data_IF_771936473773
#
_entry.id   IF_771936473773
#
_cell.length_a   1.000
_cell.length_b   1.000
_cell.length_c   1.000
_cell.angle_alpha   90.00
_cell.angle_beta   90.00
_cell.angle_gamma   90.00
#
_symmetry.space_group_name_H-M   'P 1'
#
loop_
_entity.id
_entity.type
_entity.pdbx_description
1 polymer ?
#
# COMPACT_ATOMS: atom_id res chain seq x y z
N UNK A 1 -28.80 14.53 48.06
CA UNK A 1 -28.81 14.01 46.70
C UNK A 1 -27.86 14.45 45.42
N UNK A 2 -27.28 16.58 45.84
CA UNK A 2 -26.01 16.60 45.14
C UNK A 2 -24.94 15.92 45.18
N UNK A 3 -24.10 15.17 46.13
CA UNK A 3 -23.46 14.64 46.60
C UNK A 3 -23.39 13.14 46.15
N UNK A 4 -24.31 12.46 45.87
CA UNK A 4 -24.87 11.22 44.93
C UNK A 4 -24.78 11.65 43.28
N UNK A 5 -25.56 12.52 42.80
CA UNK A 5 -25.21 13.36 41.55
C UNK A 5 -24.02 13.55 40.55
N UNK A 6 -23.22 14.48 41.93
CA UNK A 6 -21.79 14.50 41.53
C UNK A 6 -20.73 13.32 41.50
N UNK A 7 -20.91 12.19 42.85
CA UNK A 7 -20.36 10.76 42.58
C UNK A 7 -20.93 9.77 41.10
N UNK A 8 -22.12 10.43 40.46
CA UNK A 8 -22.35 9.96 39.40
C UNK A 8 -21.40 10.45 38.59
N UNK A 9 -21.36 11.87 38.04
CA UNK A 9 -20.70 12.41 37.27
C UNK A 9 -19.25 11.47 37.20
N UNK A 10 -18.82 12.03 38.46
CA UNK A 10 -17.28 11.51 38.01
C UNK A 10 -16.96 10.23 37.32
N UNK A 11 -18.10 9.21 38.04
CA UNK A 11 -17.40 7.90 37.10
C UNK A 11 -18.01 7.63 36.29
N UNK A 12 -19.07 8.30 35.75
CA UNK A 12 -19.40 8.52 34.04
C UNK A 12 -18.10 9.07 33.14
N UNK A 13 -17.27 10.38 33.86
CA UNK A 13 -15.96 10.84 32.93
C UNK A 13 -15.39 9.28 32.88
N UNK A 14 -14.60 8.72 34.01
CA UNK A 14 -13.61 8.10 34.02
C UNK A 14 -14.00 6.77 33.18
N UNK A 15 -15.21 6.19 32.99
CA UNK A 15 -15.47 4.97 31.39
C UNK A 15 -15.40 5.33 30.10
N UNK A 16 -15.83 7.09 30.20
CA UNK A 16 -15.63 7.66 28.65
C UNK A 16 -13.73 7.71 28.25
N UNK A 17 -13.05 8.44 29.80
CA UNK A 17 -11.40 8.07 29.42
C UNK A 17 -11.00 6.93 29.36
N UNK A 18 -11.42 5.89 29.93
CA UNK A 18 -10.88 4.30 30.06
C UNK A 18 -11.06 3.57 28.49
N UNK A 19 -12.28 3.79 27.44
CA UNK A 19 -12.48 3.60 26.10
C UNK A 19 -12.22 4.54 25.69
N UNK A 20 -10.91 5.91 25.71
CA UNK A 20 -10.32 6.30 24.81
C UNK A 20 -9.22 6.20 24.84
N UNK A 21 -8.61 5.00 25.79
CA UNK A 21 -7.64 4.19 25.13
C UNK A 21 -7.26 3.69 24.15
N UNK A 22 -7.67 4.18 22.92
CA UNK A 22 -7.20 2.94 21.76
C UNK A 22 -6.02 2.37 22.29
N UNK A 23 -6.67 0.60 22.10
CA UNK A 23 -4.85 0.15 22.31
C UNK A 23 -4.16 0.66 21.24
N UNK A 24 -3.06 0.15 21.51
CA UNK A 24 -1.81 1.35 20.76
C UNK A 24 -1.47 0.35 19.61
N UNK A 25 -1.60 0.44 18.36
CA UNK A 25 -1.80 -0.52 17.31
C UNK A 25 0.27 -1.06 17.33
N UNK A 26 -0.05 -2.60 17.84
CA UNK A 26 0.95 -3.38 17.75
C UNK A 26 2.26 -3.75 16.33
N UNK A 27 2.21 -2.45 15.49
CA UNK A 27 3.34 -2.59 14.55
C UNK A 27 4.67 -1.81 14.76
N UNK A 28 5.06 -1.97 15.63
CA UNK A 28 6.33 -1.60 16.13
C UNK A 28 7.93 -2.32 15.53
N UNK A 29 7.64 -3.07 14.79
CA UNK A 29 8.77 -3.81 13.84
C UNK A 29 9.02 -3.03 12.86
N UNK A 30 9.80 -2.78 12.57
CA UNK A 30 10.27 -1.83 10.83
C UNK A 30 10.76 -3.16 10.17
N UNK A 31 10.24 -3.32 9.20
CA UNK A 31 10.70 -4.34 8.22
C UNK A 31 11.59 -3.87 7.05
N UNK A 32 11.02 -2.68 6.67
CA UNK A 32 11.29 -2.13 5.26
C UNK A 32 11.51 -0.55 5.86
N UNK A 33 12.45 0.29 5.11
CA UNK A 33 12.06 1.96 5.20
C UNK A 33 12.70 2.68 4.11
N UNK A 34 12.30 3.05 3.28
CA UNK A 34 12.80 4.23 2.21
C UNK A 34 12.69 5.15 2.35
N UNK A 35 13.32 6.15 1.33
CA UNK A 35 13.83 7.66 1.62
C UNK A 35 13.85 8.59 0.18
N UNK A 36 12.84 9.02 0.30
CA UNK A 36 12.94 10.26 -0.75
C UNK A 36 12.04 11.02 -0.80
N UNK A 37 12.12 12.31 -2.32
CA UNK A 37 11.30 13.19 -2.20
C UNK A 37 9.53 12.71 -3.24
N UNK A 38 8.59 12.52 -1.91
CA UNK A 38 7.39 11.99 -2.63
C UNK A 38 6.53 12.90 -3.70
N UNK A 39 6.82 14.22 -2.71
CA UNK A 39 6.22 15.53 -2.57
C UNK A 39 6.88 16.76 -4.04
N UNK A 40 8.49 16.67 -4.10
CA UNK A 40 8.93 17.25 -5.15
C UNK A 40 9.10 18.39 -3.85
N UNK A 41 8.78 18.57 -2.80
CA UNK A 41 9.39 19.89 -2.54
C UNK A 41 11.13 19.97 -1.50
N UNK A 42 12.09 19.01 -2.10
CA UNK A 42 13.32 18.64 -2.09
C UNK A 42 13.70 18.21 -0.63
N UNK A 43 13.00 17.77 0.00
CA UNK A 43 12.72 17.42 1.60
C UNK A 43 12.92 15.75 1.39
N UNK A 44 13.54 15.44 2.41
CA UNK A 44 13.67 13.59 2.19
C UNK A 44 12.51 12.66 3.27
N UNK A 45 11.68 12.78 2.76
CA UNK A 45 10.09 11.79 3.01
C UNK A 45 10.81 10.42 3.74
N UNK A 46 9.94 9.83 4.70
CA UNK A 46 10.06 8.81 4.81
C UNK A 46 8.99 7.35 4.53
N UNK A 47 9.35 5.97 4.16
CA UNK A 47 7.97 4.70 4.00
C UNK A 47 8.87 4.15 4.78
N UNK A 48 7.82 3.57 5.46
CA UNK A 48 8.13 2.40 6.18
C UNK A 48 7.46 1.33 6.14
N UNK A 49 7.69 -0.01 5.60
CA UNK A 49 6.96 -1.01 6.47
C UNK A 49 6.92 -1.66 7.31
N UNK A 50 5.60 -1.77 8.41
CA UNK A 50 5.56 -2.51 9.79
C UNK A 50 5.00 -3.39 9.40
N UNK A 51 5.38 -4.01 10.53
CA UNK A 51 5.02 -5.69 11.25
C UNK A 51 4.12 -5.83 12.40
N UNK A 52 3.08 -6.30 12.97
CA UNK A 52 2.63 -6.64 13.74
C UNK A 52 2.92 -8.02 14.21
N UNK A 53 3.95 -8.47 15.03
CA UNK A 53 4.17 -9.33 15.36
C UNK A 53 4.01 -10.40 16.43
N UNK A 54 2.87 -9.35 17.29
CA UNK A 54 2.11 -10.17 18.35
C UNK A 54 0.84 -10.66 17.60
N UNK A 55 0.07 -10.26 16.72
CA UNK A 55 -1.04 -10.65 16.01
C UNK A 55 -0.30 -12.09 15.12
N UNK A 56 -1.02 -13.04 15.88
CA UNK A 56 -0.83 -14.62 15.32
C UNK A 56 -0.86 -14.69 13.34
N UNK A 57 -1.48 -13.26 12.71
CA UNK A 57 -1.42 -13.55 11.33
C UNK A 57 -0.17 -12.98 10.65
N UNK A 58 0.04 -11.77 11.10
CA UNK A 58 1.10 -11.01 11.30
C UNK A 58 1.31 -10.07 10.08
N UNK A 59 -0.03 -9.06 10.50
CA UNK A 59 -0.82 -8.22 9.46
C UNK A 59 0.39 -7.08 9.18
N UNK A 60 0.65 -6.64 7.85
CA UNK A 60 1.34 -5.30 7.90
C UNK A 60 1.18 -4.36 7.33
N UNK A 61 1.65 -3.01 7.64
CA UNK A 61 1.17 -2.00 7.54
C UNK A 61 2.20 -1.02 6.55
N UNK A 62 1.49 -0.42 5.58
CA UNK A 62 2.61 1.05 4.80
C UNK A 62 2.34 2.21 5.66
N UNK A 63 3.25 2.84 6.41
CA UNK A 63 3.18 4.36 6.69
C UNK A 63 4.20 5.45 5.85
N UNK A 64 3.03 6.42 5.67
CA UNK A 64 4.39 7.51 4.33
C UNK A 64 4.57 8.19 5.81
N UNK A 65 5.66 9.08 5.70
CA UNK A 65 5.80 10.90 6.51
C UNK A 65 6.29 11.70 5.65
N UNK A 66 5.85 13.10 5.83
CA UNK A 66 6.32 13.98 4.69
C UNK A 66 7.57 14.93 6.28
N UNK A 67 8.54 14.95 5.31
CA UNK A 67 9.31 16.34 6.47
C UNK A 67 8.72 17.28 6.10
N UNK A 68 8.53 18.23 7.16
CA UNK A 68 8.04 19.42 7.43
C UNK A 68 9.24 20.36 7.16
N UNK A 69 9.28 21.50 6.77
CA UNK A 69 10.56 22.98 6.64
C UNK A 69 10.96 22.99 8.34
N UNK A 70 9.74 22.64 9.18
CA UNK A 70 10.76 22.93 10.61
C UNK A 70 11.31 21.63 11.15
N UNK A 71 11.82 20.65 9.95
CA UNK A 71 12.44 19.49 10.54
C UNK A 71 11.85 17.86 11.24
N UNK A 72 10.55 18.46 11.34
CA UNK A 72 9.63 17.56 12.44
C UNK A 72 8.94 16.27 10.92
N UNK A 73 8.94 15.45 11.10
CA UNK A 73 7.70 14.16 10.66
C UNK A 73 6.58 14.21 10.67
N UNK A 74 5.82 14.31 9.55
CA UNK A 74 4.16 14.32 9.36
C UNK A 74 3.54 13.20 8.82
N UNK A 75 2.83 12.23 9.69
CA UNK A 75 2.60 10.85 9.03
C UNK A 75 1.53 11.48 7.92
N UNK A 76 1.31 10.92 6.95
CA UNK A 76 0.35 11.30 5.75
C UNK A 76 -0.14 10.19 5.14
N UNK A 77 -0.05 8.87 4.98
CA UNK A 77 -0.75 7.83 4.94
C UNK A 77 -0.09 6.55 5.89
N UNK A 78 -0.85 5.75 6.35
CA UNK A 78 -0.97 4.58 6.85
C UNK A 78 -1.95 3.80 6.54
N UNK A 79 -1.81 2.90 6.17
CA UNK A 79 -2.37 1.94 5.26
C UNK A 79 -2.18 0.02 5.77
N UNK A 80 -3.27 -0.60 5.42
CA UNK A 80 -3.21 -1.74 5.86
C UNK A 80 -3.68 -2.68 4.14
N UNK A 81 -4.02 -2.08 3.79
CA UNK A 81 -5.05 -2.63 2.98
C UNK A 81 -3.87 -2.91 1.72
N UNK A 82 -2.69 -2.71 1.70
CA UNK A 82 -2.04 -2.95 0.35
C UNK A 82 -1.12 -4.31 -0.01
N UNK A 83 -1.41 -4.85 1.35
CA UNK A 83 -0.58 -6.03 1.59
C UNK A 83 -1.19 -6.97 2.49
N UNK A 84 -1.04 -7.96 2.11
CA UNK A 84 -1.73 -9.25 2.70
C UNK A 84 -0.89 -9.65 4.53
N UNK A 85 -1.59 -9.97 5.45
CA UNK A 85 -0.72 -10.49 6.39
C UNK A 85 0.02 -12.01 5.86
N UNK A 86 1.37 -12.09 6.94
CA UNK A 86 2.32 -13.19 6.34
C UNK A 86 1.67 -14.43 6.85
N UNK A 87 0.45 -14.61 7.54
CA UNK A 87 0.16 -15.75 8.00
C UNK A 87 -1.42 -15.70 8.28
N UNK A 88 -1.77 -15.70 6.66
CA UNK A 88 -3.16 -15.41 6.47
C UNK A 88 -3.85 -17.23 7.49
N UNK A 89 -5.06 -16.87 8.05
CA UNK A 89 -5.33 -18.27 8.57
C UNK A 89 -4.65 -19.02 9.55
N UNK A 90 -3.48 -18.07 10.06
CA UNK A 90 -2.34 -18.78 10.91
C UNK A 90 -2.09 -19.55 10.17
N UNK A 91 -1.54 -19.62 8.89
CA UNK A 91 -0.50 -20.44 7.93
C UNK A 91 0.34 -19.33 7.15
N UNK A 92 1.44 -19.83 6.78
CA UNK A 92 2.33 -19.25 5.96
C UNK A 92 1.42 -18.65 4.94
N UNK A 93 1.48 -17.60 4.44
CA UNK A 93 0.23 -17.22 3.16
C UNK A 93 1.09 -17.67 1.47
N UNK A 94 2.60 -17.73 1.85
CA UNK A 94 3.29 -17.75 0.55
C UNK A 94 3.62 -16.88 -0.49
N UNK A 95 3.21 -15.64 0.27
CA UNK A 95 3.41 -14.40 -0.79
C UNK A 95 4.14 -13.70 0.53
N UNK A 96 5.60 -12.98 -0.80
CA UNK A 96 6.70 -12.54 -0.15
C UNK A 96 6.24 -10.97 0.42
N UNK A 97 6.75 -10.22 1.42
CA UNK A 97 6.65 -8.80 1.80
C UNK A 97 6.96 -8.34 0.99
N UNK A 98 6.01 -7.49 0.40
CA UNK A 98 6.04 -6.53 -0.88
C UNK A 98 7.31 -5.45 -0.17
N UNK A 99 8.21 -5.18 -1.82
CA UNK A 99 9.15 -4.25 -1.78
C UNK A 99 8.30 -2.43 -2.38
N UNK A 100 9.01 -2.10 -1.66
CA UNK A 100 8.50 -0.69 -1.57
C UNK A 100 10.45 0.39 -2.28
N UNK A 101 10.18 1.09 -3.36
CA UNK A 101 11.11 2.24 -3.78
C UNK A 101 10.12 3.47 -3.91
N UNK A 102 11.29 4.37 -4.20
CA UNK A 102 10.63 5.74 -4.34
C UNK A 102 11.48 6.35 -5.72
N UNK A 103 10.78 6.64 -6.64
CA UNK A 103 11.58 7.00 -7.60
C UNK A 103 10.94 8.00 -8.23
N UNK A 104 11.51 9.14 -8.89
CA UNK A 104 10.35 10.63 -9.20
C UNK A 104 9.55 11.10 -8.98
N UNK A 105 9.28 11.23 -7.44
CA UNK A 105 8.40 11.78 -6.39
C UNK A 105 7.16 10.81 -6.90
N UNK A 106 7.59 9.47 -7.30
CA UNK A 106 6.42 7.94 -7.13
C UNK A 106 6.82 7.02 -6.19
N UNK A 107 5.88 6.18 -5.99
CA UNK A 107 6.14 5.30 -4.93
C UNK A 107 5.76 4.34 -5.31
N UNK A 108 6.53 3.40 -5.87
CA UNK A 108 6.29 2.24 -6.21
C UNK A 108 6.43 0.43 -5.34
N UNK A 109 5.13 0.23 -5.06
CA UNK A 109 4.93 -0.82 -4.45
C UNK A 109 5.26 -2.22 -5.91
N UNK A 110 6.19 -3.09 -4.55
CA UNK A 110 6.08 -4.37 -6.21
C UNK A 110 6.07 -5.79 -4.70
N UNK A 111 4.84 -6.37 -5.62
CA UNK A 111 4.07 -7.22 -4.47
C UNK A 111 4.38 -8.56 -5.50
N UNK A 112 4.48 -9.83 -5.14
CA UNK A 112 4.36 -11.14 -5.31
C UNK A 112 2.66 -11.37 -5.07
N UNK A 113 2.25 -12.13 -5.89
CA UNK A 113 0.63 -12.31 -5.16
C UNK A 113 0.30 -13.66 -6.74
N UNK A 114 0.33 -15.06 -5.82
CA UNK A 114 0.76 -16.15 -6.23
C UNK A 114 1.70 -15.94 -7.69
N UNK A 115 1.46 -16.34 -9.14
CA UNK A 115 2.36 -16.50 -10.13
C UNK A 115 2.66 -14.97 -10.59
N UNK A 116 1.85 -13.89 -10.13
CA UNK A 116 1.78 -12.84 -10.96
C UNK A 116 3.32 -11.77 -9.99
N UNK A 117 3.80 -11.08 -10.94
CA UNK A 117 4.79 -9.82 -10.20
C UNK A 117 4.12 -8.53 -10.27
N UNK A 118 3.75 -7.99 -9.42
CA UNK A 118 2.96 -6.84 -9.83
C UNK A 118 3.64 -5.75 -9.65
N UNK A 119 3.36 -4.30 -9.94
CA UNK A 119 4.22 -3.26 -9.50
C UNK A 119 3.00 -2.34 -9.95
N UNK A 120 2.41 -1.52 -8.31
CA UNK A 120 1.43 -0.33 -8.30
C UNK A 120 2.33 0.63 -8.40
N UNK A 121 2.32 2.17 -8.89
CA UNK A 121 2.92 3.09 -9.14
C UNK A 121 1.75 4.27 -8.85
N UNK A 122 2.10 4.75 -6.88
CA UNK A 122 1.05 5.83 -6.55
C UNK A 122 1.90 7.30 -7.10
N UNK A 123 1.25 8.24 -7.17
CA UNK A 123 1.94 9.61 -7.24
C UNK A 123 1.01 10.32 -5.81
N UNK A 124 2.03 11.43 -5.16
CA UNK A 124 0.72 12.36 -4.56
C UNK A 124 0.80 13.59 -5.35
N UNK A 125 -0.89 14.18 -5.36
CA UNK A 125 -1.17 15.09 -5.76
C UNK A 125 -2.45 15.30 -5.19
N UNK A 126 -2.68 16.78 -5.18
CA UNK A 126 -3.58 17.17 -4.86
C UNK A 126 -4.00 16.89 -2.83
N UNK A 127 -3.05 16.53 -2.55
CA UNK A 127 -3.49 15.96 -1.19
C UNK A 127 -2.93 14.47 -0.51
N UNK A 128 -3.10 13.84 -1.63
CA UNK A 128 -3.38 12.38 -1.48
C UNK A 128 -2.52 11.70 -2.31
N UNK A 129 -1.83 10.30 -2.17
CA UNK A 129 -1.52 9.56 -3.33
C UNK A 129 -2.90 8.71 -3.82
N UNK A 130 -2.39 8.48 -5.36
CA UNK A 130 -3.56 8.36 -6.61
C UNK A 130 -2.44 7.27 -7.24
N UNK A 131 -3.13 6.14 -7.17
CA UNK A 131 -2.36 4.89 -8.40
C UNK A 131 -2.74 5.39 -9.47
N UNK A 132 -1.57 5.57 -10.14
CA UNK A 132 -1.35 5.90 -11.74
C UNK A 132 -1.14 4.90 -12.49
N UNK A 133 -0.17 3.81 -12.72
CA UNK A 133 -0.02 2.53 -12.79
C UNK A 133 -0.07 1.14 -12.01
N UNK A 134 -0.60 0.44 -13.19
CA UNK A 134 -0.19 -0.98 -12.39
C UNK A 134 0.02 -2.13 -13.83
N UNK A 135 1.55 -2.25 -13.45
CA UNK A 135 2.20 -3.18 -14.32
C UNK A 135 2.17 -4.93 -13.72
N UNK A 136 1.77 -5.62 -14.17
CA UNK A 136 1.70 -7.31 -13.88
C UNK A 136 2.96 -7.78 -15.05
N UNK A 137 3.69 -9.02 -14.99
CA UNK A 137 4.36 -9.76 -15.03
C UNK A 137 4.20 -11.44 -14.73
N UNK A 138 3.20 -12.38 -15.65
CA UNK A 138 3.06 -13.79 -15.35
C UNK A 138 3.96 -14.64 -16.60
N UNK A 139 3.89 -15.84 -15.60
CA UNK A 139 4.99 -16.88 -16.55
C UNK A 139 3.96 -17.36 -16.55
N UNK A 140 3.50 -18.15 -17.84
CA UNK A 140 2.69 -19.97 -17.72
C UNK A 140 3.34 -21.10 -17.70
N UNK A 141 4.76 -20.90 -16.70
CA UNK A 141 5.03 -22.06 -17.01
C UNK A 141 5.78 -22.88 -17.65
N UNK A 142 5.66 -22.31 -18.77
CA UNK A 142 6.98 -23.01 -19.81
C UNK A 142 7.74 -21.80 -20.25
N UNK A 143 7.26 -21.34 -21.67
CA UNK A 143 8.34 -20.80 -22.32
C UNK A 143 7.51 -18.82 -22.49
N UNK A 144 6.71 -18.72 -21.93
CA UNK A 144 5.75 -17.50 -22.22
C UNK A 144 5.41 -16.72 -21.18
N UNK A 145 6.25 -15.30 -21.05
CA UNK A 145 5.21 -14.14 -20.22
C UNK A 145 4.08 -13.35 -20.89
N UNK A 146 3.25 -12.95 -20.08
CA UNK A 146 2.74 -12.12 -20.28
C UNK A 146 2.80 -10.78 -19.70
N UNK A 147 3.38 -9.61 -20.04
CA UNK A 147 3.21 -8.30 -19.53
C UNK A 147 2.06 -7.47 -19.40
N UNK A 148 1.19 -7.52 -18.44
CA UNK A 148 0.41 -6.19 -18.95
C UNK A 148 1.03 -4.88 -17.84
N UNK A 149 0.67 -3.89 -18.77
CA UNK A 149 0.79 -2.37 -18.57
C UNK A 149 -0.19 -1.51 -18.74
N UNK A 150 -0.92 -0.94 -17.12
CA UNK A 150 -1.85 -0.25 -16.94
C UNK A 150 -1.83 1.28 -16.92
N UNK A 151 -2.15 2.02 -17.69
CA UNK A 151 -1.83 3.76 -17.28
C UNK A 151 -3.16 4.15 -17.18
N UNK A 152 -3.09 4.36 -15.77
CA UNK A 152 -5.04 4.80 -15.11
C UNK A 152 -5.31 6.31 -15.73
N UNK A 153 -3.83 7.41 -15.98
CA UNK A 153 -3.93 8.28 -16.17
C UNK A 153 -4.71 8.74 -17.51
N UNK A 154 -4.18 7.80 -18.63
CA UNK A 154 -4.70 7.78 -19.59
C UNK A 154 -5.78 6.88 -19.94
N UNK A 155 -5.98 5.99 -18.99
CA UNK A 155 -6.70 4.74 -19.34
C UNK A 155 -6.27 3.40 -20.19
N UNK A 156 -5.13 3.76 -20.93
CA UNK A 156 -4.93 3.21 -21.35
C UNK A 156 -3.70 1.74 -21.29
N UNK A 157 -4.41 0.34 -21.39
CA UNK A 157 -4.08 -1.01 -20.95
C UNK A 157 -3.54 -1.75 -22.01
N UNK A 158 -2.28 -1.91 -21.75
CA UNK A 158 -1.48 -2.81 -22.90
C UNK A 158 -1.08 -4.21 -22.36
N UNK A 159 -1.07 -5.31 -23.18
CA UNK A 159 -1.22 -6.78 -22.99
C UNK A 159 -0.13 -7.35 -24.10
N UNK A 160 0.99 -8.05 -23.63
CA UNK A 160 2.10 -8.75 -24.56
C UNK A 160 2.33 -9.62 -23.93
N UNK A 161 2.17 -10.30 -24.80
CA UNK A 161 3.01 -11.66 -24.40
C UNK A 161 4.38 -12.28 -25.47
N UNK A 162 5.22 -12.80 -24.60
CA UNK A 162 6.89 -12.81 -25.47
C UNK A 162 6.88 -14.40 -25.38
N UNK A 163 7.71 -14.49 -25.85
CA UNK A 163 8.61 -15.88 -25.27
C UNK A 163 9.83 -15.34 -24.58
N UNK A 164 9.93 -16.35 -23.19
CA UNK A 164 11.16 -16.42 -22.50
C UNK A 164 12.52 -15.63 -22.77
N UNK A 165 12.78 -14.65 -21.95
CA UNK A 165 14.19 -14.47 -22.53
C UNK A 165 14.34 -13.33 -24.72
N UNK A 166 13.21 -13.73 -24.41
CA UNK A 166 12.83 -12.73 -25.76
C UNK A 166 12.36 -11.72 -25.78
N UNK A 167 12.54 -10.61 -26.76
CA UNK A 167 11.73 -9.72 -27.06
C UNK A 167 11.03 -9.48 -28.17
N UNK A 168 10.88 -10.69 -28.99
CA UNK A 168 9.81 -11.17 -30.23
C UNK A 168 8.13 -11.06 -29.34
N UNK A 169 7.85 -10.24 -29.73
CA UNK A 169 6.43 -9.78 -29.25
C UNK A 169 5.78 -11.48 -30.37
N UNK A 170 4.87 -11.84 -29.29
CA UNK A 170 4.05 -13.49 -30.05
C UNK A 170 2.28 -12.77 -30.24
N UNK A 171 2.23 -12.01 -29.16
CA UNK A 171 0.73 -11.72 -29.06
C UNK A 171 0.85 -9.93 -28.44
N UNK A 172 0.17 -9.11 -29.17
CA UNK A 172 -0.36 -7.57 -28.30
C UNK A 172 -1.70 -7.27 -28.46
N UNK A 173 -1.86 -6.78 -27.43
CA UNK A 173 -3.43 -6.17 -27.28
C UNK A 173 -3.67 -5.13 -26.43
N UNK A 174 -4.22 -4.21 -26.93
CA UNK A 174 -4.61 -2.72 -26.69
C UNK A 174 -6.07 -2.22 -26.62
N UNK A 175 -6.14 -1.92 -25.11
CA UNK A 175 -7.63 -1.23 -24.52
C UNK A 175 -7.33 -0.25 -23.78
N UNK A 176 -8.65 0.76 -23.98
CA UNK A 176 -8.83 2.04 -23.27
C UNK A 176 -9.89 1.89 -22.18
N UNK A 177 -9.48 1.67 -21.19
CA UNK A 177 -10.52 1.61 -19.61
C UNK A 177 -10.04 2.79 -18.67
N UNK A 178 -10.97 3.83 -19.19
CA UNK A 178 -10.98 4.91 -17.93
C UNK A 178 -10.87 4.91 -16.86
N UNK A 179 -10.17 5.37 -16.09
CA UNK A 179 -10.76 4.99 -14.10
C UNK A 179 -10.55 6.57 -13.69
N UNK A 180 -12.05 6.84 -13.10
CA UNK A 180 -12.22 8.01 -13.03
C UNK A 180 -13.28 8.03 -11.57
N UNK A 181 -12.80 8.63 -10.23
CA UNK A 181 -11.78 8.84 -10.03
C UNK A 181 -10.21 7.91 -9.58
N UNK A 182 -9.51 8.03 -9.71
CA UNK A 182 -8.00 7.33 -9.41
C UNK A 182 -8.21 6.78 -8.26
N UNK A 183 -8.11 5.32 -7.84
CA UNK A 183 -7.90 4.55 -6.76
C UNK A 183 -7.19 5.72 -5.79
N UNK A 184 -7.09 5.74 -4.48
CA UNK A 184 -6.58 6.20 -3.37
C UNK A 184 -5.53 5.50 -2.63
N UNK A 185 -4.29 5.33 -2.29
CA UNK A 185 -3.64 4.11 -1.79
C UNK A 185 -4.12 3.98 -0.58
N UNK A 186 -4.85 4.81 0.16
CA UNK A 186 -5.81 4.33 1.43
C UNK A 186 -7.09 3.57 1.07
N UNK A 187 -7.62 3.22 0.33
CA UNK A 187 -8.49 2.77 -0.18
C UNK A 187 -8.24 1.14 -1.14
N UNK A 188 -6.92 1.56 -2.03
CA UNK A 188 -7.17 0.42 -2.81
C UNK A 188 -6.56 -0.60 -2.17
N UNK A 189 -7.02 -2.00 -2.25
CA UNK A 189 -6.38 -3.54 -2.23
C UNK A 189 -5.64 -3.75 -3.17
N UNK A 190 -4.53 -3.83 -3.18
CA UNK A 190 -3.56 -4.56 -3.86
C UNK A 190 -4.19 -5.91 -4.40
N UNK A 191 -4.36 -6.61 -3.59
CA UNK A 191 -5.00 -8.28 -3.62
C UNK A 191 -6.20 -8.45 -3.87
N UNK A 192 -6.79 -7.63 -4.00
CA UNK A 192 -9.03 -7.41 -4.27
C UNK A 192 -9.16 -6.87 -5.12
N UNK A 193 -8.25 -5.68 -5.80
CA UNK A 193 -8.35 -4.81 -6.99
C UNK A 193 -8.73 -5.57 -8.09
N UNK A 194 -10.09 -5.56 -8.58
CA UNK A 194 -10.44 -5.57 -10.03
C UNK A 194 -9.40 -5.25 -11.26
N UNK A 195 -8.74 -4.19 -11.49
CA UNK A 195 -7.78 -3.47 -12.02
C UNK A 195 -6.68 -3.81 -12.04
N UNK A 196 -6.36 -5.28 -11.83
CA UNK A 196 -5.13 -5.82 -11.93
C UNK A 196 -5.15 -7.11 -12.91
#
# INVERSE_FOLDING_TARGET
>A
MKKILLLFFVLTQISIYAQVQKIKDNFNVVIRTEEGDLNNDGLADKVFVKMDTIDKTQPLKLEIYFLEKNGKYKLKVATKKLMEAQYPNRKYGGNQIPDVTIEDGSLSLYSEIGNNHFSHIFKFKNGYFELQKISNVVWDGQNLTTETDFNLVTGQRTEITKALGSEKIIKKTSKKNQVKPLPKIDNFSAFDSKLN
#
